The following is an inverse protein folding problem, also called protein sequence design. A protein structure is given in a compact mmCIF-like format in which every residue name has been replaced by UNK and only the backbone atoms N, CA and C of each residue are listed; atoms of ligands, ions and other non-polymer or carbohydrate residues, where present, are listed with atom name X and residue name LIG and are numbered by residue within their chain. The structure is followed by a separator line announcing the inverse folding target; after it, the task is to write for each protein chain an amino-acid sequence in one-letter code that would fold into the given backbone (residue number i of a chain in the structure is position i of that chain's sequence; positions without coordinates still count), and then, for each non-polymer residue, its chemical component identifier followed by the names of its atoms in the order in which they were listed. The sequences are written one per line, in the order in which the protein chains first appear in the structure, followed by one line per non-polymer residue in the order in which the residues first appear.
data_IF_873456580583
#
_entry.id   IF_873456580583
#
_cell.length_a   1.000
_cell.length_b   1.000
_cell.length_c   1.000
_cell.angle_alpha   90.00
_cell.angle_beta   90.00
_cell.angle_gamma   90.00
#
_symmetry.space_group_name_H-M   'P 1'
#
loop_
_entity.id
_entity.type
_entity.pdbx_description
1 polymer ?
#
# COMPACT_ATOMS: atom_id res chain seq x y z
N UNK A 1 12.78 16.17 8.45
CA UNK A 1 12.16 14.88 8.80
C UNK A 1 10.72 15.65 8.99
N UNK A 2 9.58 14.96 8.85
CA UNK A 2 8.39 14.95 9.17
C UNK A 2 7.75 15.02 10.59
N UNK A 3 7.30 15.41 11.53
CA UNK A 3 6.60 15.28 12.41
C UNK A 3 5.21 15.08 12.91
N UNK A 4 4.60 14.49 13.21
CA UNK A 4 3.31 14.63 13.70
C UNK A 4 3.35 15.25 15.10
N UNK A 5 2.33 16.47 14.50
CA UNK A 5 1.99 17.57 16.10
C UNK A 5 1.25 16.48 16.78
N UNK A 6 0.90 16.58 18.02
CA UNK A 6 0.22 16.14 18.78
C UNK A 6 -1.16 16.11 18.75
N UNK A 7 -2.59 15.13 18.49
CA UNK A 7 -3.29 15.54 18.17
C UNK A 7 -4.51 15.48 19.61
N UNK A 8 -5.08 16.68 19.82
CA UNK A 8 -5.89 16.88 20.66
C UNK A 8 -6.59 15.68 21.71
N UNK A 9 -7.73 14.92 21.02
CA UNK A 9 -7.80 14.18 21.15
C UNK A 9 -7.06 12.55 21.16
N UNK A 10 -6.57 11.44 22.37
CA UNK A 10 -5.66 11.28 22.00
C UNK A 10 -6.27 10.02 20.70
N UNK A 11 -6.14 10.00 19.33
CA UNK A 11 -6.45 8.82 18.64
C UNK A 11 -5.90 7.43 18.89
N UNK A 12 -6.78 6.56 18.66
CA UNK A 12 -6.60 4.86 19.51
C UNK A 12 -5.11 4.64 18.63
N UNK A 13 -3.93 4.48 19.16
CA UNK A 13 -3.44 3.75 19.01
C UNK A 13 -3.14 2.33 18.17
N UNK A 14 -2.54 2.51 16.69
CA UNK A 14 -2.84 0.94 15.80
C UNK A 14 -1.40 0.56 15.69
N UNK A 15 -0.71 -0.96 15.85
CA UNK A 15 0.04 -0.83 15.17
C UNK A 15 0.19 -1.63 13.56
N UNK A 16 1.03 -0.79 12.35
CA UNK A 16 1.18 -1.75 11.81
C UNK A 16 2.90 -1.82 11.55
N UNK A 17 3.24 -2.78 10.46
CA UNK A 17 4.66 -3.33 10.32
C UNK A 17 4.44 -2.55 8.90
N UNK A 18 6.33 -2.20 8.90
CA UNK A 18 6.68 -1.79 7.19
C UNK A 18 7.72 -2.87 7.65
N UNK A 19 7.85 -3.10 6.11
CA UNK A 19 9.11 -3.91 6.33
C UNK A 19 9.47 -4.91 7.02
N UNK A 20 8.82 -5.42 7.80
CA UNK A 20 8.36 -6.48 8.82
C UNK A 20 9.24 -5.73 10.21
N UNK A 21 9.01 -4.49 10.36
CA UNK A 21 9.18 -3.45 11.65
C UNK A 21 8.37 -2.66 11.84
N UNK A 22 7.96 -2.88 13.36
CA UNK A 22 6.59 -2.38 14.22
C UNK A 22 6.76 -0.93 14.04
N UNK A 23 5.41 -0.40 13.62
CA UNK A 23 5.59 0.71 13.61
C UNK A 23 3.77 1.75 14.17
N UNK A 24 4.21 2.20 15.23
CA UNK A 24 2.90 2.86 15.92
C UNK A 24 2.09 4.21 15.35
N UNK A 25 1.28 3.83 14.52
CA UNK A 25 0.38 4.92 13.83
C UNK A 25 -1.53 5.27 14.56
N UNK A 26 -1.57 6.54 14.27
CA UNK A 26 -3.35 6.67 14.99
C UNK A 26 -4.04 6.19 13.97
N UNK A 27 -5.23 5.78 14.32
CA UNK A 27 -6.23 5.57 13.62
C UNK A 27 -6.83 6.78 12.88
N UNK A 28 -7.22 7.07 11.60
CA UNK A 28 -7.41 8.05 10.74
C UNK A 28 -6.41 8.31 10.12
N UNK A 29 -4.68 7.90 10.33
CA UNK A 29 -4.18 8.80 9.72
C UNK A 29 -3.98 7.46 7.59
N UNK A 30 -3.30 7.98 6.86
CA UNK A 30 -3.27 7.45 5.21
C UNK A 30 -1.86 6.47 6.02
N UNK A 31 -1.99 5.66 5.51
CA UNK A 31 -0.24 5.08 4.91
C UNK A 31 0.51 5.81 4.32
N UNK A 32 0.35 7.10 3.75
CA UNK A 32 1.76 8.10 3.28
C UNK A 32 2.28 8.54 4.53
N UNK A 33 1.18 9.47 5.38
CA UNK A 33 1.36 10.10 6.44
C UNK A 33 2.35 9.36 7.20
N UNK A 34 2.25 8.11 7.50
CA UNK A 34 3.07 6.94 8.64
C UNK A 34 4.38 7.40 8.19
N UNK A 35 4.47 7.04 6.84
CA UNK A 35 5.46 6.51 6.19
C UNK A 35 6.40 7.96 5.94
N UNK A 36 6.18 9.08 5.94
CA UNK A 36 6.63 10.62 5.47
C UNK A 36 7.63 10.48 6.95
N UNK A 37 6.92 10.13 7.80
CA UNK A 37 7.70 10.50 9.23
C UNK A 37 8.72 9.43 9.60
N UNK A 38 8.48 8.19 8.99
CA UNK A 38 9.82 7.58 9.02
C UNK A 38 11.11 8.05 8.45
N UNK A 39 12.47 7.35 9.13
CA UNK A 39 13.83 7.64 8.79
C UNK A 39 13.96 7.55 6.85
N UNK A 40 12.92 6.67 6.14
CA UNK A 40 13.16 6.25 5.31
C UNK A 40 11.62 6.58 4.39
N UNK A 41 11.55 7.48 3.91
CA UNK A 41 10.07 7.72 3.55
C UNK A 41 9.55 7.42 2.11
N UNK A 42 10.34 6.53 1.88
CA UNK A 42 10.57 5.66 0.31
C UNK A 42 9.34 4.69 0.17
N UNK A 43 8.77 4.70 -0.41
CA UNK A 43 7.62 3.61 -0.81
C UNK A 43 7.91 2.33 -1.71
N UNK A 44 8.64 3.16 -2.75
CA UNK A 44 8.45 2.08 -4.04
C UNK A 44 9.97 2.71 -4.68
N UNK A 45 10.35 2.38 -5.51
CA UNK A 45 11.01 2.22 -6.94
C UNK A 45 10.83 2.23 -7.88
N UNK A 46 11.23 3.03 -9.02
CA UNK A 46 10.72 2.88 -10.61
C UNK A 46 10.77 1.55 -11.56
N UNK A 47 10.24 1.09 -12.10
CA UNK A 47 10.38 0.10 -12.99
C UNK A 47 11.54 0.23 -13.57
N UNK A 48 12.06 1.20 -14.45
CA UNK A 48 13.25 1.75 -15.37
C UNK A 48 14.39 1.47 -14.50
N UNK A 49 14.10 2.38 -13.69
CA UNK A 49 15.57 3.19 -13.51
C UNK A 49 16.02 3.03 -11.87
N UNK A 50 15.12 2.21 -11.47
CA UNK A 50 15.10 2.01 -9.92
C UNK A 50 15.04 3.05 -8.81
N UNK A 51 14.83 4.55 -9.57
CA UNK A 51 14.49 5.65 -8.95
C UNK A 51 13.73 5.69 -7.17
N UNK A 52 13.86 5.96 -6.40
CA UNK A 52 13.19 5.71 -5.10
C UNK A 52 11.79 6.92 -5.42
N UNK A 53 10.71 6.77 -4.74
CA UNK A 53 9.77 7.56 -5.02
C UNK A 53 8.89 7.11 -3.56
N UNK A 54 8.70 8.20 -3.06
CA UNK A 54 7.53 8.20 -1.87
C UNK A 54 6.38 9.26 -1.90
N UNK A 55 5.95 9.80 -0.69
CA UNK A 55 4.65 10.32 -1.07
C UNK A 55 5.46 11.97 -1.23
N UNK A 56 4.30 11.81 -2.08
CA UNK A 56 4.75 13.72 -2.94
C UNK A 56 3.24 14.31 -2.12
N UNK A 57 2.22 14.28 -4.04
CA UNK A 57 1.06 14.68 -3.84
C UNK A 57 -0.13 14.91 -2.60
N UNK A 58 -0.46 13.60 -1.79
CA UNK A 58 -1.36 13.33 -1.11
C UNK A 58 -2.78 13.53 -1.22
N UNK A 59 -2.47 13.42 -2.70
CA UNK A 59 -4.27 13.72 -3.49
C UNK A 59 -4.70 12.58 -3.76
N UNK A 60 -3.57 11.01 -4.50
CA UNK A 60 -3.53 10.26 -5.22
C UNK A 60 -3.96 10.01 -6.41
N UNK A 61 -2.94 11.59 -7.26
CA UNK A 61 -2.59 11.85 -8.37
C UNK A 61 -1.59 11.47 -9.34
N UNK A 62 -0.41 11.51 -8.25
CA UNK A 62 0.76 11.53 -8.45
C UNK A 62 1.44 9.67 -8.95
N UNK A 63 1.13 8.98 -8.21
CA UNK A 63 1.25 7.73 -8.37
C UNK A 63 3.04 7.22 -7.48
N UNK A 64 3.17 8.39 -7.14
CA UNK A 64 4.68 8.12 -6.21
C UNK A 64 4.45 7.62 -4.80
N UNK A 65 3.48 7.25 -4.28
CA UNK A 65 3.24 6.61 -3.07
C UNK A 65 3.35 5.21 -3.11
N UNK A 66 3.28 4.59 -4.40
CA UNK A 66 2.88 3.01 -4.23
C UNK A 66 3.46 2.01 -2.89
N UNK A 67 2.63 1.27 -3.05
CA UNK A 67 2.94 0.23 -1.86
C UNK A 67 2.79 -1.12 -1.86
N UNK A 68 3.25 -2.59 -1.02
CA UNK A 68 2.67 -3.53 -1.38
C UNK A 68 1.50 -3.04 0.27
N UNK A 69 0.62 -3.40 0.21
CA UNK A 69 -0.20 -3.06 1.49
C UNK A 69 -1.24 -4.61 1.37
N UNK A 70 -1.00 -5.19 2.60
CA UNK A 70 -1.40 -6.54 3.28
C UNK A 70 -1.66 -7.11 2.01
N UNK A 71 -0.49 -7.77 1.19
CA UNK A 71 -0.27 -8.71 -0.28
C UNK A 71 -0.79 -7.50 -0.94
N UNK A 72 -1.61 -6.51 -1.60
CA UNK A 72 -2.20 -5.66 -2.53
C UNK A 72 -0.62 -4.71 -2.89
N UNK A 73 -0.67 -5.67 -4.28
CA UNK A 73 0.86 -4.20 -4.13
C UNK A 73 0.03 -3.09 -5.85
N UNK A 74 0.84 -2.07 -5.91
CA UNK A 74 0.42 -0.61 -6.53
C UNK A 74 -1.09 -0.36 -5.85
N UNK A 75 -1.11 -0.21 -4.32
CA UNK A 75 -1.84 0.36 -3.48
C UNK A 75 -1.38 2.12 -3.03
N UNK A 76 -2.37 2.90 -3.54
CA UNK A 76 -2.21 4.67 -3.12
C UNK A 76 -1.77 4.70 -2.07
N UNK A 77 -0.80 4.19 -1.03
CA UNK A 77 -0.84 4.58 0.60
C UNK A 77 -1.41 6.12 0.71
N UNK A 78 -1.49 6.82 0.14
CA UNK A 78 -1.88 8.29 0.41
C UNK A 78 -3.70 8.16 0.59
N UNK A 79 -4.24 7.43 0.20
CA UNK A 79 -5.77 7.13 0.13
C UNK A 79 -5.89 6.00 1.33
N UNK A 80 -5.10 5.12 1.39
CA UNK A 80 -5.06 4.10 2.33
C UNK A 80 -5.19 3.99 3.82
N UNK A 81 -6.20 4.57 4.67
CA UNK A 81 -6.32 4.47 6.10
C UNK A 81 -5.84 3.42 6.43
N UNK A 82 -4.50 3.84 7.82
CA UNK A 82 -4.22 2.51 8.55
C UNK A 82 -5.36 1.87 9.52
N UNK A 83 -4.91 0.63 9.68
CA UNK A 83 -5.73 -0.14 10.65
C UNK A 83 -5.12 -1.56 11.22
N UNK A 84 -5.08 -1.35 12.16
CA UNK A 84 -4.22 -2.46 13.69
C UNK A 84 -3.70 -4.22 12.66
N UNK A 85 -2.54 -3.89 12.86
CA UNK A 85 -2.09 -5.03 12.30
C UNK A 85 -1.75 -5.28 10.44
N UNK A 86 -1.50 -4.03 10.27
CA UNK A 86 -1.71 -3.58 8.56
C UNK A 86 -0.18 -3.92 8.50
N UNK A 87 0.08 -4.91 7.29
CA UNK A 87 1.55 -5.15 6.69
C UNK A 87 1.65 -4.25 5.58
N UNK A 88 2.67 -3.36 5.61
CA UNK A 88 3.21 -2.80 4.23
C UNK A 88 4.32 -2.93 3.87
N UNK A 89 4.63 -3.07 2.85
CA UNK A 89 6.31 -3.38 1.95
C UNK A 89 6.41 -2.66 0.87
N UNK A 90 7.37 -2.01 0.98
CA UNK A 90 8.11 -1.09 0.15
C UNK A 90 7.73 -2.10 -1.25
N UNK A 91 7.84 -1.45 -2.64
CA UNK A 91 7.42 -1.96 -3.44
C UNK A 91 8.51 -2.17 -4.59
N UNK A 92 8.80 -2.77 -5.31
CA UNK A 92 10.49 -2.88 -5.93
C UNK A 92 10.08 -3.40 -7.47
N UNK A 93 10.24 -2.67 -8.32
CA UNK A 93 9.76 -3.07 -9.96
C UNK A 93 8.74 -2.90 -10.56
N UNK A 94 8.16 -3.93 -11.31
CA UNK A 94 6.71 -3.63 -11.54
C UNK A 94 5.97 -4.68 -10.87
N UNK A 95 4.69 -4.45 -10.58
CA UNK A 95 3.58 -5.46 -10.11
C UNK A 95 3.54 -6.66 -11.28
N UNK A 96 4.02 -7.72 -10.36
CA UNK A 96 3.53 -9.28 -11.07
C UNK A 96 2.13 -9.44 -11.23
N UNK A 97 1.70 -9.27 -12.48
CA UNK A 97 0.73 -9.71 -12.50
C UNK A 97 -0.33 -11.43 -12.34
N UNK A 98 0.91 -12.20 -12.66
CA UNK A 98 0.69 -13.95 -12.83
C UNK A 98 -0.08 -14.17 -11.28
N UNK A 99 0.86 -13.88 -10.12
CA UNK A 99 0.65 -13.82 -9.06
C UNK A 99 -0.76 -13.18 -8.71
N UNK A 100 -1.30 -12.01 -8.96
CA UNK A 100 -2.33 -11.27 -8.76
C UNK A 100 -3.70 -11.94 -9.23
N UNK A 101 -3.21 -12.69 -10.63
CA UNK A 101 -4.60 -13.57 -11.66
C UNK A 101 -4.59 -15.13 -10.77
N UNK A 102 -3.83 -15.48 -9.81
CA UNK A 102 -4.06 -16.98 -9.16
C UNK A 102 -5.00 -16.68 -8.08
N UNK A 103 -4.95 -15.63 -7.41
CA UNK A 103 -5.68 -15.02 -6.10
C UNK A 103 -7.38 -14.83 -6.53
N UNK A 104 -7.52 -15.03 -7.86
CA UNK A 104 -8.42 -14.45 -8.49
C UNK A 104 -9.46 -15.77 -8.88
N UNK A 105 -8.68 -16.85 -8.99
CA UNK A 105 -9.22 -17.70 -9.67
C UNK A 105 -9.77 -19.14 -8.84
N UNK A 106 -9.27 -18.89 -7.33
CA UNK A 106 -10.16 -19.41 -5.99
C UNK A 106 -11.49 -19.07 -5.68
N UNK A 107 -11.62 -18.06 -6.45
CA UNK A 107 -13.29 -17.44 -6.18
C UNK A 107 -14.22 -16.96 -7.31
N UNK A 108 -14.10 -18.25 -8.27
CA UNK A 108 -15.26 -18.02 -9.54
C UNK A 108 -15.77 -19.34 -9.92
N UNK A 109 -16.85 -20.19 -9.14
CA UNK A 109 -17.29 -21.32 -9.79
C UNK A 109 -18.08 -20.88 -10.99
N UNK A 110 -18.02 -22.08 -11.82
CA UNK A 110 -18.87 -22.25 -12.58
C UNK A 110 -19.09 -21.88 -14.35
N UNK A 111 -18.22 -20.75 -14.87
CA UNK A 111 -18.85 -20.36 -15.81
C UNK A 111 -18.63 -21.66 -17.30
N UNK A 112 -19.76 -22.64 -17.21
CA UNK A 112 -19.51 -23.78 -18.19
C UNK A 112 -19.85 -23.26 -19.56
N UNK A 113 -19.21 -24.00 -20.13
CA UNK A 113 -19.33 -23.76 -21.83
C UNK A 113 -20.38 -23.82 -22.38
N UNK A 114 -20.81 -22.66 -22.77
CA UNK A 114 -21.80 -22.33 -23.94
C UNK A 114 -21.24 -22.36 -25.53
N UNK A 115 -21.51 -23.45 -26.26
CA UNK A 115 -20.92 -23.37 -27.66
C UNK A 115 -21.39 -22.23 -28.86
N UNK A 116 -20.25 -22.36 -29.29
CA UNK A 116 -20.38 -21.64 -30.67
C UNK A 116 -20.57 -22.82 -31.54
N UNK A 117 -22.20 -22.44 -32.18
CA UNK A 117 -22.25 -23.31 -33.43
C UNK A 117 -23.36 -22.35 -34.34
N UNK A 118 -22.23 -21.86 -35.45
CA UNK A 118 -22.49 -22.09 -36.87
C UNK A 118 -23.18 -20.33 -37.29
#
# INVERSE_FOLDING_TARGET
MFRKLSSPAGDAVVTVSIDGRRVNAERGESVAAVLVREDNPVARTTPRSGSPRGPFCMMGVCFECLAVVDGVASTQTCLTIVRDGMRIQRQHGRRNLSEAIAESEDGSGDLRSGEVHS
#
